data_IF_748448050632
#
_entry.id   IF_748448050632
#
_cell.length_a   1.000
_cell.length_b   1.000
_cell.length_c   1.000
_cell.angle_alpha   90.00
_cell.angle_beta   90.00
_cell.angle_gamma   90.00
#
_symmetry.space_group_name_H-M   'P 1'
#
loop_
_entity.id
_entity.type
_entity.pdbx_description
1 polymer ?
#
# COMPACT_ATOMS: atom_id res chain seq x y z
N UNK A 1 1.69 14.52 21.96
CA UNK A 1 1.39 13.18 21.40
C UNK A 1 1.30 12.95 19.62
N UNK A 2 1.62 11.93 19.23
CA UNK A 2 1.96 11.33 18.08
C UNK A 2 0.44 10.64 17.55
N UNK A 3 -0.51 11.65 16.88
CA UNK A 3 -1.42 10.81 16.51
C UNK A 3 -1.52 9.44 15.57
N UNK A 4 -2.08 8.55 15.51
CA UNK A 4 -2.28 7.47 14.75
C UNK A 4 -3.27 7.53 13.56
N UNK A 5 -2.73 6.62 12.44
CA UNK A 5 -3.28 7.06 11.59
C UNK A 5 -2.86 6.18 10.15
N UNK A 6 -3.56 5.80 9.35
CA UNK A 6 -3.55 4.63 8.23
C UNK A 6 -3.45 5.65 6.83
N UNK A 7 -3.39 4.77 5.88
CA UNK A 7 -2.89 5.65 4.40
C UNK A 7 -4.20 4.12 3.53
N UNK A 8 -4.92 5.46 2.94
CA UNK A 8 -5.13 4.32 1.90
C UNK A 8 -4.23 4.08 0.43
N UNK A 9 -4.56 3.25 -0.33
CA UNK A 9 -3.49 2.97 -1.66
C UNK A 9 -4.71 2.51 -2.47
N UNK A 10 -4.38 2.70 -3.83
CA UNK A 10 -4.86 2.02 -4.97
C UNK A 10 -4.23 2.13 -6.33
N UNK A 11 -2.90 0.89 -6.78
CA UNK A 11 -2.29 0.69 -8.13
C UNK A 11 -2.39 -0.43 -8.61
N UNK A 12 -1.86 -0.59 -9.62
CA UNK A 12 -1.76 -1.79 -10.76
C UNK A 12 -0.41 -2.42 -10.21
N UNK A 13 -0.52 -3.38 -10.36
CA UNK A 13 0.68 -4.26 -10.60
C UNK A 13 1.40 -3.90 -11.96
N UNK A 14 2.73 -4.54 -12.44
CA UNK A 14 3.20 -4.75 -13.61
C UNK A 14 2.14 -5.80 -14.25
N UNK A 15 2.52 -5.93 -15.96
CA UNK A 15 2.05 -6.66 -16.70
C UNK A 15 2.98 -8.05 -16.32
N UNK A 16 2.60 -9.11 -16.09
CA UNK A 16 2.92 -10.49 -16.45
C UNK A 16 1.83 -11.29 -17.27
N UNK A 17 2.47 -12.42 -17.41
CA UNK A 17 1.78 -13.20 -17.91
C UNK A 17 0.52 -12.26 -19.04
N UNK A 18 0.85 -11.74 -20.00
CA UNK A 18 -0.64 -10.94 -20.37
C UNK A 18 -1.58 -10.23 -19.83
N UNK A 19 -1.28 -9.93 -18.37
CA UNK A 19 -2.57 -9.36 -17.82
C UNK A 19 -2.00 -8.30 -15.98
N UNK A 20 -2.45 -7.64 -15.55
CA UNK A 20 -1.93 -7.32 -14.78
C UNK A 20 -3.19 -7.19 -13.48
N UNK A 21 -3.13 -7.13 -12.27
CA UNK A 21 -4.05 -6.67 -11.40
C UNK A 21 -3.65 -5.36 -10.84
N UNK A 22 -4.69 -5.12 -9.83
CA UNK A 22 -5.33 -4.01 -8.86
C UNK A 22 -4.89 -4.33 -7.53
N UNK A 23 -4.09 -3.67 -6.80
CA UNK A 23 -3.66 -3.81 -5.36
C UNK A 23 -4.77 -2.56 -4.84
N UNK A 24 -5.62 -2.90 -3.85
CA UNK A 24 -5.93 -1.51 -2.71
C UNK A 24 -6.34 -1.52 -1.94
N UNK A 25 -6.65 -1.16 -0.96
CA UNK A 25 -6.61 -1.14 0.89
C UNK A 25 -6.54 0.01 1.50
N UNK A 26 -6.17 -0.22 2.96
CA UNK A 26 -5.75 0.63 3.74
C UNK A 26 -4.41 -0.13 4.09
N UNK A 27 -4.07 0.90 4.91
CA UNK A 27 -2.56 0.49 5.58
C UNK A 27 -2.89 0.38 7.20
N UNK A 28 -2.15 -0.28 7.99
CA UNK A 28 -2.52 -0.63 9.67
C UNK A 28 -2.10 0.87 10.05
N UNK A 29 -2.92 0.88 11.53
CA UNK A 29 -3.10 2.16 12.14
C UNK A 29 -1.47 2.22 12.51
N UNK A 30 -0.59 3.37 12.72
CA UNK A 30 0.77 3.65 13.32
C UNK A 30 0.49 5.27 13.65
N UNK A 31 1.50 5.19 14.70
CA UNK A 31 1.71 6.77 15.25
C UNK A 31 2.41 7.72 14.31
N UNK A 32 2.19 8.80 14.28
CA UNK A 32 3.35 9.37 13.15
C UNK A 32 4.45 10.26 13.95
N UNK A 33 5.14 9.27 13.75
CA UNK A 33 6.93 9.82 14.71
C UNK A 33 7.64 9.58 13.27
N UNK A 34 8.77 10.43 13.26
CA UNK A 34 9.83 10.22 12.54
C UNK A 34 10.22 9.01 12.37
N UNK A 35 10.27 8.75 10.47
CA UNK A 35 10.17 7.32 9.97
C UNK A 35 9.45 6.10 10.22
N UNK A 36 8.13 6.69 10.41
CA UNK A 36 7.21 5.49 10.66
C UNK A 36 6.77 5.04 9.64
N UNK A 37 6.08 3.60 9.79
CA UNK A 37 6.42 2.76 8.50
C UNK A 37 5.09 1.86 8.73
N UNK A 38 3.89 1.85 7.89
CA UNK A 38 2.53 0.86 8.00
C UNK A 38 3.07 -0.48 7.39
N UNK A 39 1.95 -1.65 7.68
CA UNK A 39 1.56 -2.76 7.18
C UNK A 39 0.70 -2.97 6.30
N UNK A 40 0.76 -3.60 5.19
CA UNK A 40 -0.11 -3.36 4.31
C UNK A 40 -0.34 -4.88 3.75
N UNK A 41 -1.62 -5.72 3.70
CA UNK A 41 -1.84 -6.56 2.96
C UNK A 41 -3.53 -7.07 2.50
N UNK A 42 -3.35 -8.34 1.41
CA UNK A 42 -4.85 -8.11 0.92
C UNK A 42 -4.43 -9.22 -0.19
N UNK A 43 -5.48 -9.36 -1.12
CA UNK A 43 -5.53 -9.71 -2.46
C UNK A 43 -5.96 -8.89 -3.48
N UNK A 44 -5.17 -8.99 -4.84
CA UNK A 44 -5.15 -8.30 -5.80
C UNK A 44 -7.20 -8.30 -6.28
N UNK A 45 -7.18 -7.45 -6.85
CA UNK A 45 -8.34 -7.92 -8.05
C UNK A 45 -8.72 -9.05 -8.62
N UNK A 46 -9.33 -9.79 -9.44
CA UNK A 46 -9.68 -11.00 -9.83
C UNK A 46 -9.14 -10.85 -11.70
N UNK A 47 -8.25 -11.18 -12.28
CA UNK A 47 -7.77 -11.04 -13.31
C UNK A 47 -7.43 -12.44 -14.31
N UNK A 48 -8.33 -12.77 -15.55
CA UNK A 48 -7.70 -14.16 -16.01
C UNK A 48 -7.94 -15.24 -14.94
N UNK A 49 -9.11 -15.40 -14.24
CA UNK A 49 -9.77 -16.02 -13.22
C UNK A 49 -8.50 -16.63 -12.15
N UNK A 50 -8.14 -15.24 -11.66
CA UNK A 50 -6.95 -15.84 -10.52
C UNK A 50 -7.01 -14.09 -9.95
N UNK A 51 -6.56 -14.51 -8.79
CA UNK A 51 -5.91 -13.56 -7.38
C UNK A 51 -4.81 -13.68 -7.18
N UNK A 52 -3.67 -12.39 -6.52
CA UNK A 52 -2.82 -13.12 -6.30
C UNK A 52 -2.72 -11.98 -4.67
N UNK A 53 -1.91 -12.88 -3.61
CA UNK A 53 -2.22 -11.97 -2.17
C UNK A 53 -0.93 -11.49 -2.20
N UNK A 54 -0.85 -10.29 -1.00
CA UNK A 54 0.32 -9.41 -0.95
C UNK A 54 0.26 -9.14 0.36
N UNK A 55 1.58 -9.14 1.38
CA UNK A 55 1.77 -8.42 2.80
C UNK A 55 3.21 -7.67 2.64
N UNK A 56 3.26 -6.64 2.81
CA UNK A 56 4.35 -6.26 2.93
C UNK A 56 4.45 -4.96 3.97
N UNK A 57 5.52 -4.03 4.35
CA UNK A 57 5.68 -2.78 4.50
C UNK A 57 6.19 -1.30 4.06
N UNK A 58 5.31 -0.39 4.30
CA UNK A 58 5.82 1.02 3.53
C UNK A 58 7.47 1.47 3.83
N UNK A 59 7.34 2.28 2.71
CA UNK A 59 8.65 3.06 2.47
C UNK A 59 8.60 4.16 3.84
N UNK A 60 9.52 4.52 4.11
CA UNK A 60 9.27 5.87 5.52
C UNK A 60 8.67 7.43 4.59
N UNK A 61 8.36 7.78 5.33
CA UNK A 61 6.82 8.95 4.78
C UNK A 61 8.11 9.65 4.35
N UNK A 62 7.16 10.16 3.46
CA UNK A 62 7.38 10.90 2.22
C UNK A 62 6.81 12.64 2.51
N UNK A 63 7.06 13.82 3.13
CA UNK A 63 6.38 14.59 3.43
C UNK A 63 6.03 15.71 2.42
N UNK A 64 5.04 16.28 1.82
CA UNK A 64 5.29 16.88 1.43
C UNK A 64 4.64 18.63 1.65
N UNK A 65 4.33 19.27 1.07
CA UNK A 65 4.17 21.21 1.67
C UNK A 65 2.35 21.00 2.10
N UNK A 66 2.35 21.33 3.51
CA UNK A 66 0.66 21.59 4.26
C UNK A 66 0.77 20.60 5.14
N UNK A 67 2.03 20.02 5.68
CA UNK A 67 2.37 18.63 6.61
C UNK A 67 1.65 17.38 6.18
N UNK A 68 0.79 17.22 5.14
CA UNK A 68 0.62 15.77 4.75
C UNK A 68 1.81 15.03 4.41
N UNK A 69 1.89 13.56 3.95
CA UNK A 69 2.99 12.99 3.77
C UNK A 69 2.03 11.15 2.79
N UNK A 70 2.73 10.46 2.15
CA UNK A 70 2.67 9.65 1.84
C UNK A 70 3.50 8.66 1.86
N UNK A 71 3.50 7.32 1.54
CA UNK A 71 4.46 5.99 1.68
C UNK A 71 4.74 5.39 0.37
N UNK A 72 5.71 5.25 0.58
CA UNK A 72 6.27 4.45 -1.21
C UNK A 72 5.89 3.06 -1.07
N UNK A 73 5.32 2.16 -1.57
CA UNK A 73 5.10 1.05 -1.58
C UNK A 73 5.74 -0.12 -2.88
N UNK A 74 6.47 -1.45 -2.74
CA UNK A 74 7.25 -1.48 -3.90
C UNK A 74 7.34 -3.27 -3.41
N UNK A 75 6.88 -4.05 -3.98
CA UNK A 75 7.26 -5.77 -4.03
C UNK A 75 6.99 -6.38 -5.17
N UNK A 76 6.78 -7.79 -4.38
CA UNK A 76 5.66 -8.63 -5.45
C UNK A 76 4.80 -9.47 -4.75
N UNK A 77 3.64 -9.40 -5.57
CA UNK A 77 2.74 -10.56 -5.01
C UNK A 77 3.03 -11.77 -4.98
N UNK A 78 2.50 -12.93 -4.36
CA UNK A 78 2.57 -14.54 -4.14
C UNK A 78 2.85 -15.14 -5.44
N UNK A 79 3.07 -16.14 -5.74
CA UNK A 79 3.45 -17.01 -6.74
C UNK A 79 2.50 -17.94 -7.11
N UNK A 80 1.34 -17.66 -8.07
CA UNK A 80 0.31 -18.16 -8.45
C UNK A 80 0.12 -18.39 -9.93
N UNK A 81 -0.40 -19.79 -10.42
CA UNK A 81 -0.73 -19.93 -11.66
C UNK A 81 0.81 -20.05 -12.35
N UNK A 82 1.66 -19.99 -11.81
CA UNK A 82 3.31 -20.06 -12.63
C UNK A 82 3.76 -18.65 -12.52
N UNK A 83 3.37 -18.08 -12.02
CA UNK A 83 3.84 -16.53 -12.02
C UNK A 83 3.58 -15.59 -10.93
N UNK A 84 4.42 -14.20 -10.71
CA UNK A 84 3.58 -13.37 -9.64
C UNK A 84 3.72 -11.93 -10.52
N UNK A 85 3.22 -10.59 -9.93
CA UNK A 85 3.54 -9.03 -10.30
C UNK A 85 4.53 -8.83 -9.38
N UNK A 86 5.51 -7.96 -9.52
CA UNK A 86 6.00 -6.32 -9.13
C UNK A 86 4.97 -5.43 -9.43
N UNK A 87 5.04 -4.66 -7.99
CA UNK A 87 4.39 -3.42 -7.81
C UNK A 87 4.86 -2.30 -7.25
N UNK A 88 4.72 -1.41 -8.01
CA UNK A 88 5.53 -0.17 -7.20
C UNK A 88 4.63 1.11 -7.69
N UNK A 89 4.42 1.64 -6.34
CA UNK A 89 3.16 2.68 -5.97
C UNK A 89 3.25 3.24 -4.92
N UNK A 90 1.92 4.35 -4.29
CA UNK A 90 1.94 4.95 -3.04
C UNK A 90 0.45 4.68 -2.45
N UNK A 91 0.79 5.07 -0.62
CA UNK A 91 -0.27 5.36 -0.26
C UNK A 91 -0.82 6.90 -0.90
N UNK A 92 -2.02 7.12 -0.78
CA UNK A 92 -2.30 8.21 -1.10
C UNK A 92 -2.17 9.28 0.14
N UNK A 93 -1.98 10.37 0.03
CA UNK A 93 -2.16 11.77 0.96
C UNK A 93 -3.04 11.17 2.60
N UNK A 94 -2.80 10.72 3.38
CA UNK A 94 -3.62 10.81 4.36
C UNK A 94 -3.87 12.57 5.18
N UNK A 95 -4.52 13.31 5.48
CA UNK A 95 -4.86 14.32 6.29
C UNK A 95 -5.15 13.80 7.60
N UNK A 96 -3.98 13.85 8.60
CA UNK A 96 -4.12 13.40 9.85
C UNK A 96 -5.05 13.77 10.35
N UNK A 97 -6.13 12.95 10.18
CA UNK A 97 -7.72 12.92 10.92
C UNK A 97 -7.55 12.45 12.37
N UNK A 98 -7.57 13.67 13.21
CA UNK A 98 -7.34 13.32 14.67
C UNK A 98 -8.66 12.12 15.22
N UNK A 99 -7.99 11.36 15.73
CA UNK A 99 -8.95 10.13 16.32
C UNK A 99 -9.51 10.41 17.20
N UNK A 100 -10.85 10.69 16.60
CA UNK A 100 -12.11 10.85 17.92
C UNK A 100 -12.02 9.90 18.90
N UNK A 101 -11.47 9.97 20.31
CA UNK A 101 -11.66 9.45 21.29
C UNK A 101 -12.93 8.55 21.21
#
# INVERSE_FOLDING_TARGET
MSMLHTHRFSFLTNRAKNHRHRMSGFTTYKADVPGHRHVFFGSTTLSLDHVHFFTNVTGPPVRVRGGEHFHRMRGRTSFILGHSHAYNGRSQLDRDLPTIR
#
